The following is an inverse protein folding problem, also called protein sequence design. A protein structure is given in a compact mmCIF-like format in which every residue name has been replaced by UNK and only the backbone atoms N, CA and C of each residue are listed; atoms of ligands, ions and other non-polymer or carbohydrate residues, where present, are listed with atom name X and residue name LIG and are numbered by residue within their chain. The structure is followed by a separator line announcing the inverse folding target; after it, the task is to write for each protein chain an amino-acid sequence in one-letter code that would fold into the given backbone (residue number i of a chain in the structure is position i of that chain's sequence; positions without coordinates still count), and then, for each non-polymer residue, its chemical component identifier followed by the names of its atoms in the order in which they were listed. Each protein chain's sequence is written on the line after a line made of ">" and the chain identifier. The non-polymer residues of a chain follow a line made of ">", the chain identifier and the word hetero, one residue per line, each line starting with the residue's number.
data_IF_586910841104
#
_entry.id   IF_586910841104
#
_cell.length_a   1.000
_cell.length_b   1.000
_cell.length_c   1.000
_cell.angle_alpha   90.00
_cell.angle_beta   90.00
_cell.angle_gamma   90.00
#
_symmetry.space_group_name_H-M   'P 1'
#
loop_
_entity.id
_entity.type
_entity.pdbx_description
1 polymer ?
#
# COMPACT_ATOMS: atom_id res chain seq x y z
N UNK A 1 -6.61 -35.93 -11.38
CA UNK A 1 -6.82 -34.33 -11.67
C UNK A 1 -6.51 -33.53 -10.25
N UNK A 2 -6.00 -32.77 -9.39
CA UNK A 2 -6.01 -32.62 -7.89
C UNK A 2 -7.23 -32.10 -7.94
N UNK A 3 -8.16 -31.61 -6.80
CA UNK A 3 -9.01 -31.12 -6.49
C UNK A 3 -9.13 -29.61 -6.99
N UNK A 4 -7.55 -29.25 -6.53
CA UNK A 4 -7.22 -27.93 -6.87
C UNK A 4 -7.10 -26.91 -8.55
N UNK A 5 -6.52 -28.81 -8.88
CA UNK A 5 -6.52 -27.92 -10.51
C UNK A 5 -7.71 -28.02 -11.18
N UNK A 6 -8.91 -28.74 -10.77
CA UNK A 6 -10.18 -28.64 -11.01
C UNK A 6 -10.82 -27.88 -10.95
N UNK A 7 -10.29 -27.09 -9.65
CA UNK A 7 -10.86 -25.16 -9.06
C UNK A 7 -10.10 -24.38 -10.04
N UNK A 8 -9.05 -24.62 -10.54
CA UNK A 8 -8.68 -23.25 -10.98
C UNK A 8 -8.99 -23.21 -12.75
N UNK A 9 -9.01 -24.23 -12.88
CA UNK A 9 -9.73 -25.04 -14.33
C UNK A 9 -11.09 -24.48 -14.34
N UNK A 10 -11.87 -24.96 -13.47
CA UNK A 10 -13.80 -24.53 -13.63
C UNK A 10 -13.62 -22.96 -13.14
N UNK A 11 -12.98 -21.73 -11.89
CA UNK A 11 -13.00 -20.74 -11.93
C UNK A 11 -11.80 -20.12 -12.93
N UNK A 12 -11.31 -20.18 -13.88
CA UNK A 12 -10.38 -19.37 -14.81
C UNK A 12 -11.12 -18.23 -15.29
N UNK A 13 -12.41 -18.00 -15.77
CA UNK A 13 -12.88 -16.83 -16.45
C UNK A 13 -13.15 -15.74 -14.55
N UNK A 14 -13.54 -16.90 -13.60
CA UNK A 14 -13.65 -15.23 -12.54
C UNK A 14 -12.16 -14.97 -11.80
N UNK A 15 -11.00 -15.69 -11.79
CA UNK A 15 -9.76 -15.55 -12.02
C UNK A 15 -9.21 -14.19 -12.58
N UNK A 16 -9.65 -14.84 -14.00
CA UNK A 16 -8.83 -13.25 -14.66
C UNK A 16 -10.12 -12.01 -14.36
N UNK A 17 -11.29 -12.15 -14.09
CA UNK A 17 -12.25 -11.07 -14.36
C UNK A 17 -11.99 -10.19 -13.04
N UNK A 18 -11.81 -10.91 -11.73
CA UNK A 18 -11.27 -9.94 -10.82
C UNK A 18 -10.50 -9.19 -10.29
N UNK A 19 -9.14 -9.15 -10.82
CA UNK A 19 -8.17 -8.48 -11.77
C UNK A 19 -8.71 -7.08 -12.54
N UNK A 20 -9.17 -7.46 -13.66
CA UNK A 20 -10.21 -6.49 -14.56
C UNK A 20 -11.17 -5.63 -13.86
N UNK A 21 -12.21 -6.04 -13.29
CA UNK A 21 -13.22 -5.65 -12.40
C UNK A 21 -12.39 -4.51 -11.42
N UNK A 22 -11.25 -5.08 -10.46
CA UNK A 22 -10.66 -3.96 -9.61
C UNK A 22 -9.43 -2.91 -10.43
N UNK A 23 -9.30 -3.32 -11.18
CA UNK A 23 -8.29 -1.76 -12.01
C UNK A 23 -9.46 -1.32 -12.83
N UNK A 24 -10.11 -1.81 -13.14
CA UNK A 24 -11.44 -0.99 -14.17
C UNK A 24 -11.33 0.13 -12.78
N UNK A 25 -12.23 -0.21 -11.85
CA UNK A 25 -12.64 0.94 -10.83
C UNK A 25 -11.43 1.88 -10.08
N UNK A 26 -10.49 1.67 -9.92
CA UNK A 26 -9.58 2.16 -9.85
C UNK A 26 -8.85 3.34 -10.83
N UNK A 27 -9.14 2.76 -12.23
CA UNK A 27 -8.80 3.80 -13.39
C UNK A 27 -10.07 4.27 -13.40
N UNK A 28 -11.49 4.19 -13.20
CA UNK A 28 -12.52 5.09 -13.54
C UNK A 28 -12.36 6.60 -12.31
N UNK A 29 -12.04 5.96 -10.68
CA UNK A 29 -11.82 6.71 -9.77
C UNK A 29 -10.77 7.69 -10.05
N UNK A 30 -9.60 7.22 -10.45
CA UNK A 30 -8.40 8.15 -11.11
C UNK A 30 -8.71 8.85 -12.14
N UNK A 31 -9.09 8.83 -12.95
CA UNK A 31 -9.81 9.71 -14.24
C UNK A 31 -10.61 10.49 -13.11
N UNK A 32 -12.13 10.34 -12.58
CA UNK A 32 -13.12 10.97 -12.09
C UNK A 32 -12.18 11.95 -10.80
N UNK A 33 -11.40 11.54 -10.25
CA UNK A 33 -11.20 12.49 -8.85
C UNK A 33 -9.60 13.61 -9.32
N UNK A 34 -8.80 13.18 -10.57
CA UNK A 34 -8.15 13.94 -11.04
C UNK A 34 -8.40 15.01 -12.16
N UNK A 35 -9.15 14.41 -12.83
CA UNK A 35 -9.25 14.99 -14.00
C UNK A 35 -11.38 15.67 -14.48
N UNK A 36 -12.09 14.40 -14.30
CA UNK A 36 -13.68 14.82 -14.23
C UNK A 36 -14.25 13.64 -14.83
N UNK A 37 -15.67 14.02 -14.75
CA UNK A 37 -16.38 12.79 -15.46
C UNK A 37 -16.62 12.72 -16.71
N UNK A 38 -16.46 13.98 -18.09
CA UNK A 38 -16.19 13.93 -19.21
C UNK A 38 -15.16 12.91 -19.62
N UNK A 39 -13.95 12.82 -19.30
CA UNK A 39 -13.18 11.91 -19.37
C UNK A 39 -12.80 10.70 -19.45
N UNK A 40 -13.64 10.34 -18.58
CA UNK A 40 -13.80 8.67 -18.57
C UNK A 40 -13.82 8.23 -20.18
N UNK A 41 -14.22 8.77 -21.07
CA UNK A 41 -14.02 8.02 -22.11
C UNK A 41 -12.88 8.24 -22.71
N UNK A 42 -11.76 8.42 -22.18
CA UNK A 42 -10.29 8.27 -22.39
C UNK A 42 -9.68 7.34 -21.31
N UNK A 43 -10.46 6.07 -21.09
CA UNK A 43 -10.33 4.92 -20.00
C UNK A 43 -9.58 3.96 -20.96
N UNK A 44 -8.46 3.80 -20.67
CA UNK A 44 -7.40 2.79 -21.26
C UNK A 44 -7.34 1.06 -20.88
N UNK A 45 -8.33 0.35 -21.60
CA UNK A 45 -8.87 -0.99 -21.76
C UNK A 45 -7.51 -1.82 -21.54
N UNK A 46 -6.12 -1.23 -21.72
CA UNK A 46 -5.14 -2.31 -22.26
C UNK A 46 -4.24 -2.31 -20.68
N UNK A 47 -4.55 -0.92 -19.83
CA UNK A 47 -3.89 -0.95 -18.50
C UNK A 47 -4.58 -1.62 -16.86
N UNK A 48 -6.28 -1.91 -17.44
CA UNK A 48 -7.18 -2.64 -16.65
C UNK A 48 -6.69 -3.54 -15.96
N UNK A 49 -5.80 -4.45 -16.99
CA UNK A 49 -5.41 -5.95 -15.77
C UNK A 49 -4.06 -5.56 -15.54
N UNK A 50 -2.95 -5.32 -15.84
CA UNK A 50 -1.93 -4.87 -14.82
C UNK A 50 -2.28 -4.30 -14.03
N UNK A 51 -3.38 -3.29 -13.61
CA UNK A 51 -3.59 -2.37 -12.30
C UNK A 51 -4.39 -2.76 -11.30
N UNK A 52 -5.30 -3.84 -12.27
CA UNK A 52 -6.03 -4.90 -11.16
C UNK A 52 -5.24 -5.79 -10.43
N UNK A 53 -4.20 -6.59 -11.38
CA UNK A 53 -3.17 -7.56 -10.62
C UNK A 53 -2.36 -6.68 -9.53
N UNK A 54 -2.01 -4.98 -9.82
CA UNK A 54 -0.78 -4.20 -8.67
C UNK A 54 -1.91 -4.37 -7.71
N UNK A 55 -3.18 -4.09 -7.20
CA UNK A 55 -4.56 -4.08 -6.18
C UNK A 55 -4.46 -5.52 -5.73
N UNK A 56 -4.43 -6.41 -6.37
CA UNK A 56 -4.77 -7.72 -6.00
C UNK A 56 -3.34 -8.45 -5.49
N UNK A 57 -2.21 -8.00 -5.96
CA UNK A 57 -0.52 -8.19 -4.98
C UNK A 57 -0.24 -7.51 -3.64
N UNK A 58 -0.96 -6.46 -4.16
CA UNK A 58 -1.11 -4.97 -2.70
C UNK A 58 -2.26 -6.19 -1.01
N UNK A 59 -3.31 -6.08 -1.91
CA UNK A 59 -4.24 -7.12 -1.16
C UNK A 59 -3.57 -8.40 -0.37
N UNK A 60 -3.28 -9.40 -1.26
CA UNK A 60 -2.90 -11.03 -0.82
C UNK A 60 -1.66 -10.23 0.34
N UNK A 61 -0.60 -9.55 0.06
CA UNK A 61 0.46 -8.71 1.00
C UNK A 61 0.05 -8.54 2.17
N UNK A 62 -1.06 -7.30 2.10
CA UNK A 62 -1.60 -7.28 3.38
C UNK A 62 -2.39 -8.42 4.35
N UNK A 63 -3.21 -9.27 3.32
CA UNK A 63 -3.96 -10.30 4.28
C UNK A 63 -3.13 -11.30 4.61
N UNK A 64 -1.83 -11.35 3.97
CA UNK A 64 -0.94 -12.07 4.53
C UNK A 64 -0.28 -11.83 5.72
N UNK A 65 0.55 -10.67 5.72
CA UNK A 65 0.65 -10.20 6.70
C UNK A 65 -0.39 -9.98 8.18
N UNK A 66 -1.46 -9.64 7.81
CA UNK A 66 -2.92 -9.95 8.76
C UNK A 66 -2.75 -11.50 9.81
N UNK A 67 -2.78 -12.37 8.69
CA UNK A 67 -2.37 -13.93 8.84
C UNK A 67 -1.71 -14.22 9.47
N UNK A 68 -0.29 -13.65 8.88
CA UNK A 68 1.13 -13.75 9.86
C UNK A 68 1.00 -14.11 11.28
N UNK A 69 0.23 -12.39 11.30
CA UNK A 69 0.17 -11.59 12.42
C UNK A 69 -0.80 -12.22 13.70
N UNK A 70 -2.20 -12.35 12.85
CA UNK A 70 -3.16 -13.80 13.34
C UNK A 70 -3.00 -14.71 13.79
N UNK A 71 -1.53 -15.08 13.28
CA UNK A 71 -1.20 -16.55 13.90
C UNK A 71 -0.24 -16.54 14.64
N UNK A 72 0.85 -15.76 15.08
CA UNK A 72 1.74 -15.59 15.98
C UNK A 72 0.87 -14.72 17.20
N UNK A 73 -0.51 -14.35 16.99
CA UNK A 73 -1.23 -13.79 18.29
C UNK A 73 -1.79 -15.43 18.98
N UNK A 74 -2.78 -15.46 18.03
CA UNK A 74 -3.09 -17.19 18.24
C UNK A 74 -2.58 -18.40 18.82
N UNK A 75 -1.33 -18.76 18.30
CA UNK A 75 -0.25 -19.11 18.90
C UNK A 75 0.56 -18.57 20.40
N UNK A 76 0.23 -17.08 20.50
CA UNK A 76 0.95 -16.51 21.86
C UNK A 76 -0.45 -17.15 23.26
N UNK A 77 -1.31 -16.87 22.80
CA UNK A 77 -2.43 -16.41 23.46
C UNK A 77 -3.01 -18.22 23.79
N UNK A 78 -2.69 -19.27 23.02
CA UNK A 78 -3.23 -20.23 23.36
C UNK A 78 -2.35 -20.98 24.26
N UNK A 79 -1.20 -20.54 24.20
CA UNK A 79 -0.16 -21.55 25.11
C UNK A 79 -0.31 -21.47 26.67
N UNK A 80 -1.19 -21.19 27.38
CA UNK A 80 -1.69 -20.65 28.76
C UNK A 80 -1.37 -21.31 29.63
N UNK A 81 -1.47 -22.75 29.35
CA UNK A 81 -1.41 -24.05 30.18
C UNK A 81 0.05 -24.48 31.00
N UNK A 82 0.43 -23.81 31.82
CA UNK A 82 1.93 -24.20 32.44
C UNK A 82 2.04 -23.78 33.91
N UNK A 83 3.28 -24.27 34.25
CA UNK A 83 3.99 -23.12 35.40
C UNK A 83 4.40 -21.81 35.40
N UNK A 84 3.84 -21.03 36.78
CA UNK A 84 4.52 -19.89 36.49
C UNK A 84 5.51 -19.22 35.51
N UNK A 85 6.85 -19.92 35.93
CA UNK A 85 7.85 -19.90 35.38
C UNK A 85 8.37 -20.38 33.78
N UNK A 86 7.29 -20.94 33.08
CA UNK A 86 7.23 -21.22 31.83
C UNK A 86 6.25 -19.96 31.21
N UNK A 87 5.56 -19.75 31.75
CA UNK A 87 4.47 -18.48 31.51
C UNK A 87 5.88 -17.29 31.06
N UNK A 88 6.62 -17.07 32.07
CA UNK A 88 7.14 -16.06 32.03
C UNK A 88 8.47 -16.11 31.10
N UNK A 89 8.77 -17.01 31.04
CA UNK A 89 9.74 -17.54 30.41
C UNK A 89 9.69 -17.43 28.42
N UNK A 90 7.85 -18.28 28.63
CA UNK A 90 7.68 -18.25 26.97
C UNK A 90 7.31 -16.38 26.55
N UNK A 91 6.79 -15.69 27.89
CA UNK A 91 6.40 -14.26 27.45
C UNK A 91 7.62 -13.22 27.04
N UNK A 92 8.89 -13.54 27.88
CA UNK A 92 10.18 -12.80 27.23
C UNK A 92 10.54 -13.32 26.09
N UNK A 93 10.94 -14.56 26.21
CA UNK A 93 10.82 -14.91 24.37
C UNK A 93 10.51 -14.85 23.48
N UNK A 94 8.96 -14.49 23.64
CA UNK A 94 8.55 -13.97 22.74
C UNK A 94 8.42 -12.32 22.25
N UNK A 95 8.83 -11.70 23.24
CA UNK A 95 8.52 -10.33 23.49
C UNK A 95 10.08 -9.78 22.55
N UNK A 96 11.27 -11.03 23.17
CA UNK A 96 12.48 -10.62 22.24
C UNK A 96 12.58 -11.24 20.67
N UNK A 97 11.60 -11.94 20.91
CA UNK A 97 11.41 -12.34 18.96
C UNK A 97 10.73 -11.39 18.27
N UNK A 98 9.57 -10.45 19.06
CA UNK A 98 9.14 -9.60 18.37
C UNK A 98 9.60 -8.20 18.14
N UNK A 99 11.16 -7.80 18.91
CA UNK A 99 11.88 -6.81 18.96
C UNK A 99 12.82 -7.41 17.78
N UNK A 100 13.71 -8.60 17.67
CA UNK A 100 13.97 -8.81 16.84
C UNK A 100 13.19 -9.07 15.47
N UNK A 101 12.29 -9.23 15.25
CA UNK A 101 11.25 -9.54 14.02
C UNK A 101 11.35 -7.96 13.90
N UNK A 102 10.79 -7.22 14.60
CA UNK A 102 10.63 -5.83 14.27
C UNK A 102 12.06 -4.69 13.67
N UNK A 103 13.15 -5.09 14.53
CA UNK A 103 14.39 -4.47 13.69
C UNK A 103 14.57 -4.91 12.12
N UNK A 104 14.34 -6.12 12.58
CA UNK A 104 14.53 -7.00 10.47
C UNK A 104 13.43 -6.43 10.07
N UNK A 105 12.27 -5.66 10.26
CA UNK A 105 11.80 -5.29 9.56
C UNK A 105 11.72 -4.00 8.83
N UNK A 106 11.67 -3.08 9.95
CA UNK A 106 12.42 -1.97 9.17
C UNK A 106 13.40 -1.49 8.78
N UNK A 107 14.53 -2.54 9.09
CA UNK A 107 15.94 -2.94 8.50
C UNK A 107 15.37 -3.26 6.82
N UNK A 108 14.79 -4.14 6.39
CA UNK A 108 14.10 -4.43 5.37
C UNK A 108 13.37 -2.72 4.45
N UNK A 109 12.40 -2.31 5.20
CA UNK A 109 11.55 -0.81 4.82
C UNK A 109 13.22 0.12 4.53
N UNK A 110 14.06 0.13 5.42
CA UNK A 110 15.38 1.16 4.90
C UNK A 110 15.97 0.85 3.62
N UNK A 111 16.05 -0.70 3.36
CA UNK A 111 17.22 -1.53 2.18
C UNK A 111 16.01 -1.39 0.93
N UNK A 112 14.95 -1.34 1.58
CA UNK A 112 13.95 -1.17 0.27
C UNK A 112 13.73 0.50 -0.02
N UNK A 113 13.78 1.71 0.41
CA UNK A 113 14.01 2.42 -0.14
C UNK A 113 15.22 3.08 -0.43
N UNK A 114 16.29 2.34 0.33
CA UNK A 114 18.01 2.58 -0.71
C UNK A 114 17.63 2.07 -1.82
N UNK A 115 17.22 0.84 -2.10
CA UNK A 115 17.32 0.24 -3.53
C UNK A 115 16.02 0.72 -4.68
N UNK A 116 15.15 1.09 -3.94
CA UNK A 116 13.97 1.59 -5.43
C UNK A 116 13.45 2.88 -5.14
N UNK A 117 13.87 3.66 -3.95
CA UNK A 117 13.16 4.66 -4.04
C UNK A 117 14.16 6.04 -4.75
N UNK A 118 13.92 6.97 -5.64
CA UNK A 118 14.44 8.00 -6.04
C UNK A 118 15.59 8.85 -5.11
N UNK A 119 16.69 8.90 -5.57
CA UNK A 119 17.67 9.66 -4.75
C UNK A 119 17.81 10.78 -4.23
N UNK A 120 16.60 11.49 -5.19
CA UNK A 120 16.21 12.87 -4.78
C UNK A 120 15.32 13.38 -3.73
N UNK A 121 14.43 12.12 -3.02
CA UNK A 121 13.03 12.26 -2.59
C UNK A 121 13.97 12.25 -1.01
N UNK A 122 13.73 13.36 0.00
CA UNK A 122 14.16 13.55 1.37
C UNK A 122 13.83 12.22 2.04
N UNK A 123 14.13 11.83 3.06
CA UNK A 123 13.61 10.63 4.35
C UNK A 123 12.30 11.47 4.79
N UNK A 124 12.31 12.71 4.89
CA UNK A 124 11.25 13.60 5.41
C UNK A 124 10.16 13.36 4.74
N UNK A 125 9.74 14.03 3.77
CA UNK A 125 8.97 14.00 2.66
C UNK A 125 8.15 13.10 2.55
N UNK A 126 8.54 11.88 2.59
CA UNK A 126 8.10 10.43 2.52
C UNK A 126 6.97 10.17 3.50
N UNK A 127 5.81 10.50 3.11
CA UNK A 127 5.15 10.81 4.03
C UNK A 127 4.31 8.90 4.62
N UNK A 128 4.95 8.38 3.69
CA UNK A 128 4.16 7.14 3.48
C UNK A 128 5.38 6.09 4.56
N UNK A 129 6.73 6.52 4.12
CA UNK A 129 7.47 5.50 5.34
C UNK A 129 7.03 6.04 6.83
N UNK A 130 6.96 7.30 6.88
CA UNK A 130 6.69 7.52 7.91
C UNK A 130 5.63 6.82 8.79
N UNK A 131 4.61 6.79 8.34
CA UNK A 131 3.12 6.32 8.66
C UNK A 131 3.18 4.68 8.44
N UNK A 132 3.74 4.11 7.72
CA UNK A 132 4.37 2.49 8.02
C UNK A 132 4.90 2.28 9.12
N UNK A 133 5.98 3.06 9.34
CA UNK A 133 6.94 3.35 10.66
C UNK A 133 6.03 3.27 12.24
N UNK A 134 5.29 4.66 11.85
CA UNK A 134 4.25 4.70 13.12
C UNK A 134 3.19 3.60 13.43
N UNK A 135 2.74 3.08 12.31
CA UNK A 135 1.62 1.89 12.89
C UNK A 135 2.67 0.60 13.32
N UNK A 136 3.87 0.98 12.74
CA UNK A 136 4.14 -0.35 13.35
C UNK A 136 5.07 -0.22 14.67
N UNK A 137 5.47 0.67 15.02
CA UNK A 137 5.24 1.52 16.59
C UNK A 137 4.28 1.57 17.30
N UNK A 138 3.22 1.30 17.11
CA UNK A 138 1.54 1.52 17.41
C UNK A 138 1.93 -0.07 17.68
N UNK A 139 1.66 -0.79 16.95
CA UNK A 139 1.87 -2.48 16.73
C UNK A 139 2.83 -2.57 17.94
N UNK A 140 4.37 -2.37 17.95
CA UNK A 140 4.74 -2.99 18.77
C UNK A 140 4.36 -2.54 20.11
N UNK A 141 3.94 -1.30 20.34
CA UNK A 141 3.90 -0.58 21.51
C UNK A 141 2.30 -1.17 22.41
N UNK A 142 1.50 -2.18 21.76
CA UNK A 142 0.39 -2.78 21.72
C UNK A 142 0.85 -3.87 22.21
N UNK A 143 1.66 -4.68 21.78
CA UNK A 143 2.61 -6.07 22.35
C UNK A 143 2.99 -5.68 23.85
N UNK A 144 3.72 -4.63 23.91
CA UNK A 144 4.47 -4.25 25.22
C UNK A 144 3.32 -3.92 26.31
N UNK A 145 2.44 -3.64 26.28
CA UNK A 145 1.16 -3.38 26.67
C UNK A 145 0.82 -4.94 27.31
N UNK A 146 0.58 -5.26 26.33
CA UNK A 146 0.24 -6.90 26.59
C UNK A 146 1.02 -7.67 27.21
N UNK A 147 2.46 -7.76 27.10
CA UNK A 147 2.95 -8.30 27.41
C UNK A 147 3.27 -8.26 29.16
N UNK A 148 3.23 -6.83 29.84
CA UNK A 148 2.95 -6.02 31.09
C UNK A 148 1.86 -6.66 31.34
N UNK A 149 1.08 -6.35 31.08
CA UNK A 149 -1.12 -6.91 31.62
C UNK A 149 -0.56 -8.73 32.20
N UNK A 150 0.33 -9.12 31.24
CA UNK A 150 0.43 -10.80 31.49
C UNK A 150 1.36 -10.95 32.36
N UNK A 151 2.49 -9.82 33.06
CA UNK A 151 3.63 -10.17 34.03
C UNK A 151 2.96 -9.75 35.32
N UNK A 152 2.07 -8.69 34.88
CA UNK A 152 1.10 -8.55 36.43
C UNK A 152 0.46 -9.49 36.78
N UNK A 153 -0.46 -10.34 35.72
CA UNK A 153 -1.49 -11.36 36.08
C UNK A 153 -0.22 -12.73 36.80
N UNK A 154 0.91 -13.14 36.21
CA UNK A 154 1.87 -13.94 36.99
C UNK A 154 2.43 -13.69 38.09
N UNK A 155 2.11 -12.76 38.75
CA UNK A 155 2.70 -11.79 40.02
C UNK A 155 1.80 -12.32 41.14
N UNK A 156 0.59 -12.49 40.84
CA UNK A 156 -0.78 -12.48 41.53
C UNK A 156 -1.75 -10.96 41.55
N UNK A 157 -1.53 -10.25 40.62
CA UNK A 157 -2.32 -9.16 40.43
C UNK A 157 -3.55 -9.76 39.52
N UNK A 158 -4.45 -10.25 39.61
CA UNK A 158 -5.64 -10.74 39.18
C UNK A 158 -5.80 -9.50 38.31
N UNK A 159 -5.80 -9.29 37.01
CA UNK A 159 -6.63 -8.20 36.19
C UNK A 159 -7.71 -8.87 35.55
N UNK A 160 -8.00 -10.07 35.58
CA UNK A 160 -9.47 -10.62 35.18
C UNK A 160 -10.04 -10.50 33.87
N UNK A 161 -11.30 -10.25 33.74
CA UNK A 161 -11.71 -9.78 32.23
C UNK A 161 -11.50 -8.93 30.96
N UNK A 162 -10.40 -7.85 31.93
CA UNK A 162 -9.22 -7.01 31.06
C UNK A 162 -8.30 -7.46 30.26
N UNK A 163 -7.89 -9.29 30.23
CA UNK A 163 -7.29 -9.84 29.08
C UNK A 163 -8.08 -10.14 27.86
N UNK A 164 -9.49 -10.39 28.04
CA UNK A 164 -10.30 -11.01 26.72
C UNK A 164 -10.93 -9.81 26.03
N UNK A 165 -11.13 -8.94 27.25
CA UNK A 165 -11.58 -6.96 26.71
C UNK A 165 -10.37 -7.13 25.53
N UNK A 166 -9.18 -6.93 26.30
CA UNK A 166 -7.93 -6.17 25.70
C UNK A 166 -7.87 -7.10 24.51
N UNK A 167 -8.06 -7.99 24.11
CA UNK A 167 -7.57 -8.92 23.28
C UNK A 167 -8.93 -8.79 22.13
N UNK A 168 -9.78 -8.93 22.37
CA UNK A 168 -11.28 -8.04 21.16
C UNK A 168 -10.60 -7.03 21.11
N UNK A 169 -10.49 -5.86 22.02
CA UNK A 169 -9.88 -4.30 21.37
C UNK A 169 -8.86 -4.18 20.21
N UNK A 170 -8.06 -5.16 20.57
CA UNK A 170 -6.77 -5.26 19.70
C UNK A 170 -6.59 -6.04 18.76
N UNK A 171 -7.28 -7.00 18.31
CA UNK A 171 -7.84 -7.51 16.90
C UNK A 171 -8.83 -6.19 16.57
N UNK A 172 -9.71 -5.78 16.69
CA UNK A 172 -10.32 -4.67 16.47
C UNK A 172 -8.93 -3.51 15.72
N UNK A 173 -8.14 -2.85 17.08
CA UNK A 173 -7.30 -1.98 16.28
C UNK A 173 -6.69 -2.89 15.52
N UNK A 174 -6.02 -3.61 15.34
CA UNK A 174 -5.42 -4.33 14.10
C UNK A 174 -5.76 -3.77 13.06
N UNK A 175 -7.29 -4.17 12.94
CA UNK A 175 -8.22 -4.65 11.58
C UNK A 175 -8.32 -3.10 11.28
N UNK A 176 -8.32 -2.24 12.62
CA UNK A 176 -8.26 -0.32 11.58
C UNK A 176 -6.99 -0.18 10.73
N UNK A 177 -5.89 -0.51 11.44
CA UNK A 177 -4.43 -0.39 11.15
C UNK A 177 -4.47 -0.99 9.89
N UNK A 178 -4.63 -2.30 9.49
CA UNK A 178 -4.72 -2.92 8.33
C UNK A 178 -5.36 -1.83 7.45
N UNK A 179 -6.88 -1.64 7.90
CA UNK A 179 -7.24 -0.52 6.85
C UNK A 179 -6.66 0.66 6.02
N UNK A 180 -6.44 0.84 7.82
CA UNK A 180 -5.09 2.39 7.22
C UNK A 180 -3.87 2.42 6.00
N UNK A 181 -3.29 1.17 6.47
CA UNK A 181 -2.05 0.79 5.89
C UNK A 181 -2.86 0.17 4.27
N UNK A 182 -3.55 -0.44 4.30
CA UNK A 182 -4.47 -0.68 2.43
C UNK A 182 -4.36 0.79 1.86
N UNK A 183 -4.99 1.59 2.55
CA UNK A 183 -5.41 3.12 2.37
C UNK A 183 -4.17 3.70 1.98
N UNK A 184 -3.07 3.70 2.27
CA UNK A 184 -1.68 3.87 2.63
C UNK A 184 -1.05 3.67 1.32
N UNK A 185 -1.33 2.29 1.16
CA UNK A 185 -0.50 1.40 0.14
C UNK A 185 -0.93 1.72 -1.39
N UNK A 186 -2.40 2.43 -1.52
CA UNK A 186 -3.55 2.47 -2.67
C UNK A 186 -2.98 4.38 -2.99
N UNK A 187 -2.31 4.85 -1.78
CA UNK A 187 -1.89 6.72 -2.24
C UNK A 187 -0.31 6.43 -2.88
N UNK A 188 0.48 5.27 -2.40
CA UNK A 188 1.77 5.40 -2.68
C UNK A 188 1.77 4.67 -3.93
N UNK A 189 0.92 4.03 -4.29
CA UNK A 189 0.71 3.64 -5.58
C UNK A 189 0.36 4.84 -6.61
N UNK A 190 -0.30 5.11 -6.45
CA UNK A 190 -0.74 6.84 -6.53
C UNK A 190 0.42 7.59 -7.06
N UNK A 191 1.33 7.75 -6.29
CA UNK A 191 2.65 8.46 -6.15
C UNK A 191 3.68 7.96 -6.98
N UNK A 192 3.81 6.53 -6.75
CA UNK A 192 5.11 5.38 -7.30
C UNK A 192 4.19 5.95 -8.92
N UNK A 193 2.73 5.84 -8.99
CA UNK A 193 2.58 5.94 -10.86
C UNK A 193 3.06 7.37 -11.28
N UNK A 194 2.73 8.48 -10.68
CA UNK A 194 3.13 9.56 -10.95
C UNK A 194 4.84 9.65 -11.10
N UNK A 195 5.52 9.05 -9.83
CA UNK A 195 6.86 9.16 -10.24
C UNK A 195 7.68 8.19 -11.07
N UNK A 196 6.60 7.10 -11.80
CA UNK A 196 7.31 6.48 -12.89
C UNK A 196 7.13 6.69 -14.39
N UNK A 197 5.78 8.14 -14.27
CA UNK A 197 5.88 9.03 -15.30
C UNK A 197 6.62 9.86 -15.16
N UNK A 198 7.69 10.40 -14.12
CA UNK A 198 8.35 11.32 -14.08
C UNK A 198 10.10 10.38 -14.28
N UNK A 199 9.93 9.39 -14.83
CA UNK A 199 11.52 8.32 -15.28
C UNK A 199 11.97 9.33 -16.43
N UNK A 200 13.23 9.05 -16.37
CA UNK A 200 13.98 9.93 -17.95
C UNK A 200 13.57 9.90 -19.01
N UNK A 201 12.70 8.77 -19.02
CA UNK A 201 12.37 8.16 -20.39
C UNK A 201 10.64 8.86 -20.87
N UNK A 202 10.24 9.91 -20.21
CA UNK A 202 9.12 11.02 -20.38
C UNK A 202 10.15 12.38 -20.58
N UNK A 203 11.01 12.69 -20.64
CA UNK A 203 11.58 13.65 -20.90
C UNK A 203 10.83 14.68 -21.98
N UNK A 204 9.87 14.07 -22.44
CA UNK A 204 9.32 14.60 -23.38
C UNK A 204 8.28 15.60 -22.47
N UNK A 205 7.84 15.53 -21.28
CA UNK A 205 6.60 15.89 -20.48
C UNK A 205 7.13 17.01 -20.49
N UNK A 206 8.30 17.55 -20.03
CA UNK A 206 9.11 18.97 -19.63
C UNK A 206 8.88 19.62 -21.06
N UNK A 207 9.47 18.44 -22.43
CA UNK A 207 9.49 19.33 -23.31
C UNK A 207 7.77 19.57 -23.70
N UNK A 208 7.48 19.27 -23.43
CA UNK A 208 5.92 19.42 -24.29
C UNK A 208 5.17 20.27 -23.60
N UNK A 209 5.40 20.34 -22.19
CA UNK A 209 5.25 21.71 -21.50
C UNK A 209 5.52 23.09 -21.63
N UNK A 210 7.15 23.21 -22.51
CA UNK A 210 7.62 23.97 -22.94
C UNK A 210 6.74 24.19 -24.08
N UNK A 211 6.49 23.29 -24.95
CA UNK A 211 6.30 23.44 -26.57
C UNK A 211 4.68 24.30 -26.23
N UNK A 212 3.60 24.21 -25.27
CA UNK A 212 2.61 24.53 -24.89
C UNK A 212 2.69 26.22 -24.02
N UNK A 213 3.69 26.65 -23.81
CA UNK A 213 4.16 27.37 -22.44
C UNK A 213 3.94 26.73 -21.17
N UNK A 214 4.55 27.25 -20.07
CA UNK A 214 5.07 27.01 -18.78
C UNK A 214 3.82 27.03 -18.25
N UNK A 215 2.58 27.53 -18.89
CA UNK A 215 0.90 27.56 -18.58
C UNK A 215 0.50 25.73 -18.01
N UNK A 216 1.51 24.71 -18.74
CA UNK A 216 0.98 23.37 -19.10
C UNK A 216 1.42 22.54 -17.72
N UNK A 217 0.30 22.02 -16.97
CA UNK A 217 0.63 21.15 -15.62
C UNK A 217 0.13 19.59 -16.05
N UNK A 218 1.20 18.34 -15.55
CA UNK A 218 0.51 17.67 -16.00
C UNK A 218 -0.65 17.34 -14.77
N UNK A 219 -1.70 16.21 -15.53
CA UNK A 219 -2.18 15.65 -14.50
C UNK A 219 -2.03 14.21 -13.98
N UNK A 220 -2.55 13.25 -15.11
CA UNK A 220 -2.66 12.02 -15.27
C UNK A 220 -2.61 11.63 -16.72
N UNK A 221 -1.64 10.49 -16.74
CA UNK A 221 -1.43 9.27 -17.72
C UNK A 221 -1.85 8.03 -17.63
N UNK A 222 -2.25 7.75 -18.45
CA UNK A 222 -2.34 6.05 -19.25
C UNK A 222 -1.57 5.52 -20.24
N UNK A 223 -2.18 4.34 -20.80
CA UNK A 223 -1.40 4.06 -22.20
C UNK A 223 -1.42 4.78 -22.94
N UNK A 224 -2.78 4.58 -23.32
CA UNK A 224 -3.12 5.20 -24.63
C UNK A 224 -3.08 7.60 -24.26
N UNK A 225 -2.86 7.98 -23.00
CA UNK A 225 -3.84 9.23 -22.83
C UNK A 225 -2.58 9.54 -22.16
N UNK A 226 -2.45 11.19 -22.22
CA UNK A 226 -1.61 12.08 -21.10
C UNK A 226 -2.82 13.01 -20.84
N UNK A 227 -2.69 13.53 -20.11
CA UNK A 227 -3.94 14.73 -19.30
C UNK A 227 -2.82 16.15 -18.54
N UNK A 228 -3.05 17.18 -19.11
CA UNK A 228 -2.15 18.80 -18.71
C UNK A 228 -3.91 19.28 -18.82
N UNK A 229 -3.74 20.25 -17.47
CA UNK A 229 -4.33 21.23 -16.65
C UNK A 229 -3.38 22.58 -17.89
N UNK A 230 -4.14 23.65 -18.83
CA UNK A 230 -3.45 24.50 -19.52
C UNK A 230 -4.41 25.80 -18.69
N UNK A 231 -3.59 27.02 -18.58
CA UNK A 231 -4.43 28.28 -18.49
C UNK A 231 -4.64 28.96 -19.57
N UNK A 232 -5.53 29.51 -20.12
CA UNK A 232 -5.42 30.41 -20.87
C UNK A 232 -4.99 32.00 -20.54
N UNK A 233 -5.63 32.67 -21.89
CA UNK A 233 -4.90 33.98 -21.63
C UNK A 233 -6.15 34.66 -20.53
N UNK A 234 -6.69 34.05 -20.58
CA UNK A 234 -7.88 34.55 -19.50
C UNK A 234 -8.07 34.12 -18.07
N UNK A 235 -7.22 33.18 -18.01
CA UNK A 235 -7.04 32.50 -16.35
C UNK A 235 -8.09 31.19 -15.88
N UNK A 236 -8.61 30.78 -17.09
CA UNK A 236 -9.11 29.60 -17.27
C UNK A 236 -8.29 28.58 -17.50
N UNK A 237 -8.69 27.62 -16.36
CA UNK A 237 -8.40 25.79 -16.77
C UNK A 237 -8.84 25.65 -17.82
N UNK A 238 -8.00 24.81 -18.42
CA UNK A 238 -8.94 24.01 -19.80
C UNK A 238 -7.96 22.56 -19.45
N UNK A 239 -8.61 21.37 -20.01
CA UNK A 239 -7.59 19.89 -19.97
C UNK A 239 -7.67 19.76 -21.22
N UNK A 240 -5.97 19.46 -21.95
CA UNK A 240 -5.65 19.50 -22.75
C UNK A 240 -5.76 17.90 -22.90
N UNK A 241 -6.46 16.56 -23.73
CA UNK A 241 -5.98 15.18 -23.81
C UNK A 241 -4.58 14.94 -25.05
N UNK A 242 -3.72 14.21 -24.80
CA UNK A 242 -2.86 13.87 -25.99
C UNK A 242 -2.30 12.52 -25.83
N UNK A 243 -2.37 11.80 -26.72
CA UNK A 243 -1.74 10.89 -27.01
C UNK A 243 -0.56 10.17 -26.60
N UNK A 244 -0.36 9.29 -25.81
CA UNK A 244 0.92 9.11 -25.00
C UNK A 244 1.70 8.44 -26.27
N UNK A 245 1.41 8.18 -27.56
CA UNK A 245 2.53 8.05 -28.76
C UNK A 245 2.92 9.35 -29.29
N UNK A 246 2.36 10.25 -29.20
CA UNK A 246 2.93 11.38 -29.63
C UNK A 246 4.16 11.95 -28.62
N UNK A 247 3.42 12.00 -27.30
CA UNK A 247 4.28 12.22 -26.09
C UNK A 247 5.95 10.99 -26.26
N UNK A 248 5.52 9.79 -26.67
CA UNK A 248 6.74 8.93 -26.54
C UNK A 248 7.96 9.25 -28.22
N UNK A 249 7.33 10.07 -29.81
CA UNK A 249 7.86 10.44 -30.57
C UNK A 249 8.82 11.46 -30.63
N UNK A 250 8.09 12.23 -29.86
CA UNK A 250 9.38 13.36 -29.22
C UNK A 250 10.79 13.13 -29.40
N UNK A 251 11.30 13.51 -30.97
CA UNK A 251 12.79 13.33 -30.81
C UNK A 251 13.67 14.79 -30.21
N UNK A 252 13.92 14.73 -29.10
CA UNK A 252 14.92 16.00 -28.76
C UNK A 252 16.13 16.04 -30.18
N UNK A 253 15.56 17.14 -30.67
CA UNK A 253 16.26 17.71 -31.61
C UNK A 253 17.13 18.84 -30.75
N UNK A 254 19.00 18.06 -30.24
CA UNK A 254 19.64 18.94 -29.62
C UNK A 254 19.88 19.17 -30.92
#
# INVERSE_FOLDING_TARGET
>A
MSKYLLFIKENLSLIILIPTILGGIYQVLNILTIIGLPYIRFFSISQVVPDGLMILVSLCVSLLIFFIFKFYINGYFNKRNGKIDQVFRNTLKTSLMYIIGSLIFISLLFVGKYFFYPKNISFAEDKIFTYVIILFLLFSFNIMIHNVIILFNCIGVSLGNISNSFKAKFEVLLTFFAIIFVILLMREIVSWNNYINHLDNFSNIEVFSKKYGNSAKFLYMNRDYAFYEITNDQGNAQILVVEAKDLMSLKLNK
#
